data_IF_356590272453
#
_entry.id   IF_356590272453
#
_cell.length_a   1.000
_cell.length_b   1.000
_cell.length_c   1.000
_cell.angle_alpha   90.00
_cell.angle_beta   90.00
_cell.angle_gamma   90.00
#
_symmetry.space_group_name_H-M   'P 1'
#
loop_
_entity.id
_entity.type
_entity.pdbx_description
1 polymer ?
#
# COMPACT_ATOMS: atom_id res chain seq x y z
N UNK A 1 11.16 -5.58 4.83
CA UNK A 1 10.10 -6.40 3.47
C UNK A 1 9.00 -4.67 3.37
N UNK A 2 8.99 -4.52 2.30
CA UNK A 2 7.87 -3.15 2.27
C UNK A 2 6.91 -3.41 1.17
N UNK A 3 7.11 -4.51 0.46
CA UNK A 3 6.31 -5.27 -0.08
C UNK A 3 4.73 -4.52 -1.28
N UNK A 4 5.08 -3.90 -2.33
CA UNK A 4 3.78 -3.22 -2.91
C UNK A 4 3.10 -4.14 -3.40
N UNK A 5 1.69 -3.73 -3.45
CA UNK A 5 0.64 -3.79 -3.70
C UNK A 5 -0.27 -2.96 -4.75
N UNK A 6 -0.67 -3.62 -5.48
CA UNK A 6 -1.24 -2.94 -6.68
C UNK A 6 -2.63 -3.43 -7.28
N UNK A 7 -3.55 -1.95 -7.42
CA UNK A 7 -4.50 -1.86 -8.11
C UNK A 7 -5.13 -1.32 -9.26
N UNK A 8 -5.51 -2.61 -10.48
CA UNK A 8 -5.69 -1.02 -11.48
C UNK A 8 -7.33 -1.03 -11.69
N UNK A 9 -7.58 0.34 -11.93
CA UNK A 9 -9.10 0.74 -11.60
C UNK A 9 -8.83 1.63 -13.27
N UNK A 10 -9.27 1.33 -14.23
CA UNK A 10 -9.58 2.47 -15.89
C UNK A 10 -8.32 2.52 -16.17
N UNK A 11 -7.55 4.08 -16.45
CA UNK A 11 -5.97 3.69 -16.91
C UNK A 11 -5.00 3.87 -15.63
N UNK A 12 -5.90 4.11 -14.38
CA UNK A 12 -5.52 4.26 -13.39
C UNK A 12 -4.10 2.98 -12.29
N UNK A 13 -2.97 2.98 -11.91
CA UNK A 13 -2.41 2.16 -10.72
C UNK A 13 -2.30 2.39 -9.54
N UNK A 14 -2.90 1.72 -8.82
CA UNK A 14 -2.58 2.03 -7.36
C UNK A 14 -1.69 1.49 -6.28
N UNK A 15 -0.61 2.11 -5.94
CA UNK A 15 0.52 1.01 -5.60
C UNK A 15 0.37 1.54 -4.05
N UNK A 16 0.14 0.64 -2.86
CA UNK A 16 0.56 0.27 -1.35
C UNK A 16 1.76 -0.10 -0.98
N UNK A 17 2.24 0.67 -0.12
CA UNK A 17 3.49 0.34 -0.13
C UNK A 17 4.08 0.65 1.31
N UNK A 18 4.40 -0.49 2.30
CA UNK A 18 5.48 0.35 3.52
C UNK A 18 6.71 0.84 2.97
N UNK A 19 6.74 2.25 4.05
CA UNK A 19 7.81 2.91 4.03
C UNK A 19 8.54 2.76 5.72
N UNK A 20 9.71 2.50 5.63
CA UNK A 20 10.93 3.02 6.27
C UNK A 20 11.95 3.38 6.68
N UNK A 21 12.20 4.80 7.15
CA UNK A 21 13.69 5.30 6.82
C UNK A 21 14.76 5.11 7.76
N UNK A 22 14.80 4.70 8.75
CA UNK A 22 16.03 4.17 9.50
C UNK A 22 15.82 2.70 9.77
N UNK A 23 14.90 2.36 10.46
CA UNK A 23 14.72 0.67 10.55
C UNK A 23 15.96 -0.05 9.88
N UNK A 24 16.22 -1.27 10.29
CA UNK A 24 17.64 -1.73 9.62
C UNK A 24 16.94 -3.40 9.89
N UNK A 25 16.02 -3.96 11.35
CA UNK A 25 15.37 -5.06 11.31
C UNK A 25 14.32 -5.53 10.02
N UNK A 26 13.86 -6.64 10.27
CA UNK A 26 12.32 -6.91 9.34
C UNK A 26 11.27 -6.28 10.61
N UNK A 27 9.98 -5.58 10.07
CA UNK A 27 9.21 -5.19 10.43
C UNK A 27 7.98 -5.91 11.38
N UNK A 28 8.22 -6.66 11.31
CA UNK A 28 7.83 -8.00 12.32
C UNK A 28 8.35 -7.90 13.96
N UNK A 29 9.70 -7.27 13.69
CA UNK A 29 10.17 -7.12 14.68
C UNK A 29 10.74 -6.14 15.50
N UNK A 30 9.91 -4.73 14.54
CA UNK A 30 10.19 -3.27 15.35
C UNK A 30 9.20 -3.25 16.18
N UNK A 31 9.73 -2.34 17.82
CA UNK A 31 9.12 -2.18 18.66
C UNK A 31 7.86 -1.21 18.82
N UNK A 32 7.94 -0.73 17.89
CA UNK A 32 6.65 0.58 17.58
C UNK A 32 6.90 0.68 16.04
N UNK A 33 5.52 1.34 15.56
CA UNK A 33 5.51 1.79 14.38
C UNK A 33 6.26 3.62 13.86
N UNK A 34 6.72 3.69 14.81
CA UNK A 34 7.42 5.17 14.54
C UNK A 34 8.08 5.31 13.44
N UNK A 35 8.89 4.68 12.81
CA UNK A 35 9.74 4.61 11.57
C UNK A 35 9.02 4.14 10.14
N UNK A 36 7.81 3.22 10.59
CA UNK A 36 7.17 2.99 9.67
C UNK A 36 5.55 4.12 8.96
N UNK A 37 5.47 4.00 7.77
CA UNK A 37 4.30 4.40 7.05
C UNK A 37 3.61 3.94 5.72
N UNK A 38 2.23 3.64 6.00
CA UNK A 38 1.68 3.22 4.73
C UNK A 38 1.65 4.00 3.59
N UNK A 39 1.98 3.89 2.76
CA UNK A 39 2.02 5.02 1.42
C UNK A 39 1.27 4.73 0.37
N UNK A 40 0.71 5.51 -0.15
CA UNK A 40 -0.25 5.46 -1.85
C UNK A 40 0.45 6.07 -2.27
N UNK A 41 1.09 5.77 -3.71
CA UNK A 41 1.07 6.70 -4.99
C UNK A 41 0.18 6.39 -6.09
N UNK A 42 -0.25 6.73 -7.31
CA UNK A 42 -1.25 6.74 -7.97
C UNK A 42 -0.43 6.99 -9.84
N UNK A 43 -0.27 5.93 -10.56
CA UNK A 43 0.35 6.05 -11.68
C UNK A 43 -0.85 6.20 -12.87
N UNK A 44 -0.88 7.70 -13.03
CA UNK A 44 -2.05 7.85 -14.42
C UNK A 44 -1.08 7.29 -15.99
N UNK A 45 -1.65 6.32 -16.46
CA UNK A 45 -1.29 5.55 -18.00
C UNK A 45 -1.77 6.59 -19.21
N UNK A 46 -1.32 7.13 -19.82
CA UNK A 46 -1.37 7.66 -20.96
C UNK A 46 -0.97 7.42 -22.35
N UNK A 47 -1.93 6.86 -23.13
CA UNK A 47 -1.05 6.09 -24.24
C UNK A 47 -1.41 7.01 -25.47
N UNK A 48 -0.92 7.24 -26.37
CA UNK A 48 -0.38 7.95 -27.66
C UNK A 48 -0.18 6.88 -28.48
N UNK A 49 -0.45 8.04 -29.97
CA UNK A 49 0.18 6.95 -31.14
C UNK A 49 1.09 8.12 -31.67
N UNK A 50 1.68 7.78 -32.43
CA UNK A 50 3.08 8.74 -33.17
C UNK A 50 3.05 7.29 -34.42
N UNK A 51 2.80 8.19 -35.78
CA UNK A 51 3.26 7.48 -36.63
C UNK A 51 2.51 6.04 -36.79
N UNK A 52 1.79 5.70 -36.31
CA UNK A 52 1.05 4.34 -36.10
C UNK A 52 1.53 3.72 -34.97
N UNK A 53 2.82 3.93 -34.41
CA UNK A 53 3.51 3.31 -33.15
C UNK A 53 2.69 3.47 -31.98
N UNK A 54 1.85 2.88 -31.15
CA UNK A 54 1.15 3.22 -30.08
C UNK A 54 2.71 2.83 -28.74
N UNK A 55 2.88 4.36 -28.34
CA UNK A 55 3.21 4.35 -26.57
C UNK A 55 2.93 4.56 -25.86
N UNK A 56 3.39 4.30 -24.34
CA UNK A 56 2.82 4.86 -23.25
C UNK A 56 3.49 5.41 -22.53
N UNK A 57 3.13 6.56 -21.40
CA UNK A 57 3.94 7.09 -20.48
C UNK A 57 3.15 7.13 -19.41
N UNK A 58 3.77 6.70 -17.69
CA UNK A 58 2.92 6.29 -16.45
C UNK A 58 3.92 7.87 -15.88
N UNK A 59 2.44 8.68 -15.30
CA UNK A 59 2.73 9.64 -14.32
C UNK A 59 2.72 9.00 -13.16
N UNK A 60 3.13 9.50 -11.85
CA UNK A 60 3.15 9.21 -10.64
C UNK A 60 3.04 10.28 -10.06
N UNK A 61 2.13 10.15 -8.90
CA UNK A 61 1.83 11.53 -7.99
C UNK A 61 2.82 11.16 -6.65
N UNK A 62 3.18 12.34 -5.99
CA UNK A 62 3.91 11.78 -4.78
C UNK A 62 3.35 10.67 -3.81
N UNK A 63 3.85 10.28 -3.14
CA UNK A 63 3.03 9.53 -2.07
C UNK A 63 2.45 9.94 -1.11
N UNK A 64 1.20 9.47 -0.87
CA UNK A 64 0.80 10.44 0.24
C UNK A 64 0.57 8.95 1.73
N UNK A 65 0.92 9.54 2.69
CA UNK A 65 0.60 8.46 3.83
C UNK A 65 -0.99 8.16 4.01
N UNK A 66 -0.86 7.09 4.70
CA UNK A 66 -2.13 6.34 5.46
C UNK A 66 -2.39 6.54 6.72
N UNK A 67 -1.08 6.70 7.10
CA UNK A 67 -0.87 6.82 8.72
C UNK A 67 -2.20 7.13 9.52
N UNK A 68 -2.67 8.19 8.89
CA UNK A 68 -3.62 9.02 10.18
C UNK A 68 -5.21 8.02 9.76
N UNK A 69 -5.01 7.65 9.04
CA UNK A 69 -6.61 6.58 8.77
C UNK A 69 -6.00 5.43 9.67
N UNK A 70 -4.93 5.01 10.01
CA UNK A 70 -4.63 2.85 10.60
C UNK A 70 -5.36 3.84 12.07
N UNK A 71 -6.27 2.70 12.41
CA UNK A 71 -6.39 2.21 13.78
C UNK A 71 -5.13 2.23 14.80
N UNK A 72 -5.20 2.80 16.18
CA UNK A 72 -5.04 2.44 17.63
C UNK A 72 -4.62 0.90 17.96
N UNK A 73 -5.92 0.26 17.50
CA UNK A 73 -6.52 -0.93 18.10
C UNK A 73 -7.48 -1.13 16.80
N UNK A 74 -7.86 -2.62 17.49
CA UNK A 74 -9.00 -3.62 16.74
C UNK A 74 -9.52 -4.62 17.62
N UNK A 75 -10.71 -4.30 18.23
CA UNK A 75 -11.43 -5.66 19.24
C UNK A 75 -10.47 -5.87 20.22
N UNK A 76 -10.07 -4.77 21.04
CA UNK A 76 -9.04 -4.30 21.65
C UNK A 76 -7.57 -4.71 21.73
N UNK A 77 -7.40 -5.47 20.84
CA UNK A 77 -5.56 -5.31 20.32
C UNK A 77 -5.24 -4.26 19.51
N UNK A 78 -4.27 -3.57 20.13
CA UNK A 78 -3.65 -2.36 19.92
C UNK A 78 -2.55 -3.04 18.86
N UNK A 79 -2.62 -1.92 17.50
CA UNK A 79 -1.86 -2.50 16.54
C UNK A 79 -0.49 -0.98 16.43
N UNK A 80 0.65 -1.72 15.63
CA UNK A 80 1.80 -1.11 15.29
C UNK A 80 1.88 -0.95 13.70
N UNK A 81 1.88 -1.67 12.88
CA UNK A 81 2.12 -1.76 11.28
C UNK A 81 1.38 -2.18 10.26
N UNK A 82 0.92 -1.84 9.65
CA UNK A 82 0.52 -2.88 8.59
C UNK A 82 1.44 -2.85 6.87
N UNK A 83 1.20 -3.61 6.02
CA UNK A 83 1.42 -3.64 4.64
C UNK A 83 0.58 -4.08 4.01
N UNK A 84 0.46 -4.25 2.62
CA UNK A 84 -0.46 -4.77 1.87
C UNK A 84 -0.28 -6.03 1.68
N UNK A 85 -1.07 -6.60 0.85
CA UNK A 85 -0.55 -8.43 1.00
C UNK A 85 0.24 -9.16 -0.11
N UNK A 86 1.04 -7.91 -0.87
CA UNK A 86 1.44 -8.45 -1.77
C UNK A 86 0.70 -8.70 -3.43
N UNK A 87 1.18 -8.29 -3.93
CA UNK A 87 1.10 -8.65 -5.97
C UNK A 87 -0.25 -7.69 -6.30
N UNK A 88 -1.24 -8.16 -6.94
CA UNK A 88 -2.11 -7.65 -7.28
C UNK A 88 -3.71 -7.66 -6.40
N UNK A 89 -4.09 -6.63 -6.76
CA UNK A 89 -5.42 -6.73 -5.83
C UNK A 89 -6.50 -6.04 -6.95
N UNK A 90 -7.65 -6.17 -6.27
CA UNK A 90 -8.89 -5.83 -6.77
C UNK A 90 -9.59 -4.68 -6.90
N UNK A 91 -10.64 -4.40 -7.86
CA UNK A 91 -11.82 -3.07 -7.49
C UNK A 91 -13.36 -4.50 -7.38
N UNK A 92 -14.13 -3.88 -6.68
CA UNK A 92 -15.13 -4.97 -6.15
C UNK A 92 -16.26 -4.14 -7.39
N UNK A 93 -16.86 -4.67 -7.62
CA UNK A 93 -18.45 -4.78 -8.44
C UNK A 93 -18.95 -2.77 -8.13
N UNK A 94 -18.94 -2.47 -7.50
CA UNK A 94 -19.65 -1.04 -6.70
C UNK A 94 -18.42 -0.31 -6.87
N UNK A 95 -17.14 0.07 -7.49
CA UNK A 95 -15.94 0.24 -7.79
C UNK A 95 -15.28 0.57 -6.90
N UNK A 96 -15.40 0.33 -5.41
CA UNK A 96 -14.18 0.32 -4.15
C UNK A 96 -12.82 -0.33 -4.79
N UNK A 97 -12.01 0.34 -4.31
CA UNK A 97 -10.61 0.04 -4.23
C UNK A 97 -10.28 -1.28 -3.29
N UNK A 98 -10.52 -2.21 -2.84
CA UNK A 98 -10.05 -3.28 -2.06
C UNK A 98 -8.33 -3.61 -2.09
N UNK A 99 -7.80 -3.24 -1.18
CA UNK A 99 -6.15 -4.03 -0.50
C UNK A 99 -6.58 -4.33 0.96
N UNK A 100 -6.77 -5.99 0.71
CA UNK A 100 -6.07 -7.04 1.54
C UNK A 100 -4.89 -6.89 2.23
N UNK A 101 -4.12 -6.50 3.58
CA UNK A 101 -3.59 -6.09 4.33
C UNK A 101 -2.66 -7.54 5.38
N UNK A 102 -1.75 -6.76 5.68
CA UNK A 102 -1.52 -8.07 6.60
C UNK A 102 -1.17 -6.71 7.86
N UNK A 103 -1.38 -7.09 8.92
CA UNK A 103 -1.70 -5.89 10.38
C UNK A 103 -0.54 -6.57 11.51
N UNK A 104 0.22 -5.77 12.24
CA UNK A 104 0.84 -6.37 13.31
C UNK A 104 0.85 -5.73 14.44
N UNK A 105 0.02 -6.64 15.26
CA UNK A 105 -0.22 -5.99 16.78
C UNK A 105 0.97 -6.10 17.66
N UNK A 106 1.27 -4.87 18.65
CA UNK A 106 2.26 -4.48 19.94
C UNK A 106 2.58 -6.12 20.43
N UNK A 107 1.16 -6.75 20.93
CA UNK A 107 1.59 -7.97 21.14
C UNK A 107 2.20 -9.21 20.23
N UNK A 108 2.65 -8.99 19.56
CA UNK A 108 3.28 -9.58 18.36
C UNK A 108 2.63 -10.87 17.88
N UNK A 109 1.74 -10.50 17.66
CA UNK A 109 0.45 -11.28 17.00
C UNK A 109 0.63 -10.94 15.73
N UNK A 110 0.53 -11.41 14.65
CA UNK A 110 0.57 -11.08 13.10
C UNK A 110 -1.27 -11.52 13.26
N UNK A 111 -2.08 -10.43 12.39
CA UNK A 111 -3.09 -10.66 11.79
C UNK A 111 -3.31 -10.47 10.31
N UNK A 112 -3.77 -11.12 9.45
CA UNK A 112 -3.94 -11.08 8.40
C UNK A 112 -5.26 -10.47 8.14
N UNK A 113 -5.71 -9.30 7.44
CA UNK A 113 -6.82 -8.68 7.47
C UNK A 113 -6.98 -8.66 5.62
#
# INVERSE_FOLDING_TARGET
>A
VVDPTVIVKGNKIYVLVARYNKSTNNWNQHPDGKDWEPVLSVGEVKKTNINGKVNATITWTDPVSLKSIFPKEIEGGPLKEFLGGVGVSIVTTNGTLVFPVQAMSSIRRTTAM
#
